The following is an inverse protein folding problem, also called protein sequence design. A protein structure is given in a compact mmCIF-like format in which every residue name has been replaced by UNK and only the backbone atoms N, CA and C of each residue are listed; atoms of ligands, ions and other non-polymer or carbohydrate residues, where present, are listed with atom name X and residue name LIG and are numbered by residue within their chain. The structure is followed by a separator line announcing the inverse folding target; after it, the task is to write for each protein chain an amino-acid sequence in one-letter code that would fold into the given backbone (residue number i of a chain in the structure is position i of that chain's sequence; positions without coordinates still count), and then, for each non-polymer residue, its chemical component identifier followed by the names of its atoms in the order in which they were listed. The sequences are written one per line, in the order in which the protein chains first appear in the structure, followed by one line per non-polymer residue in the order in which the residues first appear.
data_IF_049047181217
#
_entry.id   IF_049047181217
#
_cell.length_a   1.000
_cell.length_b   1.000
_cell.length_c   1.000
_cell.angle_alpha   90.00
_cell.angle_beta   90.00
_cell.angle_gamma   90.00
#
_symmetry.space_group_name_H-M   'P 1'
#
loop_
_entity.id
_entity.type
_entity.pdbx_description
1 polymer ?
#
# COMPACT_ATOMS: atom_id res chain seq x y z
N UNK A 1 -16.46 9.23 0.76
CA UNK A 1 -15.94 8.22 0.23
C UNK A 1 -14.36 8.32 0.54
N UNK A 2 -13.58 8.07 1.04
CA UNK A 2 -11.98 8.68 1.25
C UNK A 2 -11.31 7.59 0.86
N UNK A 3 -10.11 7.94 0.13
CA UNK A 3 -9.03 6.82 -0.36
C UNK A 3 -7.62 7.48 0.18
N UNK A 4 -6.76 7.08 0.28
CA UNK A 4 -5.34 7.24 0.74
C UNK A 4 -4.45 7.44 -0.75
N UNK A 5 -4.59 8.02 -1.12
CA UNK A 5 -3.08 8.16 -2.32
C UNK A 5 -1.99 8.30 -2.16
N UNK A 6 -1.29 8.58 -1.12
CA UNK A 6 -0.20 9.14 -0.18
C UNK A 6 0.30 8.05 0.96
N UNK A 7 0.77 6.43 0.41
CA UNK A 7 1.31 5.96 1.56
C UNK A 7 2.36 5.02 1.14
N UNK A 8 3.07 5.02 2.73
CA UNK A 8 4.48 4.52 2.87
C UNK A 8 4.00 2.99 2.86
N UNK A 9 5.32 2.19 2.23
CA UNK A 9 5.16 0.99 2.77
C UNK A 9 6.65 0.54 3.87
N UNK A 10 6.95 -0.56 4.30
CA UNK A 10 8.11 -0.89 5.05
C UNK A 10 9.38 -0.69 4.04
N UNK A 11 9.19 -0.46 2.33
CA UNK A 11 10.41 -0.29 1.70
C UNK A 11 10.65 0.99 1.76
N UNK A 12 10.23 1.90 2.45
CA UNK A 12 10.82 3.38 2.50
C UNK A 12 10.95 3.39 3.90
N UNK A 13 12.57 3.13 3.21
CA UNK A 13 13.51 2.77 4.57
C UNK A 13 13.57 3.87 5.72
N UNK A 14 13.45 3.06 6.93
CA UNK A 14 13.35 3.89 8.53
C UNK A 14 11.70 4.84 7.92
N UNK A 15 10.93 4.81 7.18
CA UNK A 15 9.84 6.26 7.27
C UNK A 15 8.11 4.95 7.36
N UNK A 16 8.73 4.16 6.35
CA UNK A 16 7.61 3.37 6.44
C UNK A 16 7.80 1.71 7.56
N UNK A 17 6.64 1.36 8.02
CA UNK A 17 6.26 0.12 8.82
C UNK A 17 5.44 -0.80 8.03
N UNK A 18 4.41 -0.81 7.63
CA UNK A 18 3.53 -1.71 6.62
C UNK A 18 3.94 -2.72 5.65
N UNK A 19 3.94 -4.02 5.31
CA UNK A 19 3.98 -4.10 4.03
C UNK A 19 2.83 -3.87 3.61
N UNK A 20 2.97 -4.16 2.15
CA UNK A 20 2.36 -3.77 1.30
C UNK A 20 0.97 -5.15 1.24
N UNK A 21 1.50 -5.83 1.79
CA UNK A 21 0.17 -7.02 1.70
C UNK A 21 -0.95 -6.15 2.58
N UNK A 22 -0.51 -5.71 3.71
CA UNK A 22 -1.00 -4.75 5.23
C UNK A 22 -1.49 -3.86 4.72
N UNK A 23 -1.04 -3.03 4.16
CA UNK A 23 -1.78 -1.92 3.97
C UNK A 23 -2.90 -2.47 2.50
N UNK A 24 -2.81 -3.05 1.98
CA UNK A 24 -4.19 -3.57 1.24
C UNK A 24 -5.15 -4.40 1.63
N UNK A 25 -4.71 -5.30 2.77
CA UNK A 25 -5.54 -5.37 3.54
C UNK A 25 -6.55 -4.58 4.53
N UNK A 26 -5.83 -3.40 4.77
CA UNK A 26 -6.50 -2.81 5.44
C UNK A 26 -7.71 -1.82 4.69
N UNK A 27 -6.84 -1.51 3.57
CA UNK A 27 -7.92 -0.59 2.68
C UNK A 27 -9.14 -1.67 2.38
N UNK A 28 -8.86 -2.35 2.07
CA UNK A 28 -10.13 -3.55 1.87
C UNK A 28 -11.04 -3.94 2.89
N UNK A 29 -10.57 -4.13 4.18
CA UNK A 29 -11.29 -3.74 5.85
C UNK A 29 -12.18 -2.25 5.73
N UNK A 30 -11.58 -1.77 5.49
CA UNK A 30 -12.26 0.20 5.13
C UNK A 30 -13.19 0.29 4.29
N UNK A 31 -13.00 -0.50 3.35
CA UNK A 31 -14.12 -0.05 2.12
C UNK A 31 -13.23 0.72 0.96
N UNK A 32 -12.08 0.64 1.30
CA UNK A 32 -11.78 1.82 0.16
C UNK A 32 -11.08 1.16 -0.96
N UNK A 33 -11.90 1.31 -2.33
CA UNK A 33 -11.58 0.39 -3.62
C UNK A 33 -10.29 0.68 -4.58
N UNK A 34 -9.41 1.17 -3.69
CA UNK A 34 -8.26 1.86 -4.36
C UNK A 34 -7.45 2.34 -3.16
N UNK A 35 -6.40 2.57 -3.39
CA UNK A 35 -4.98 2.74 -2.64
C UNK A 35 -3.68 3.43 -3.55
N UNK A 36 -3.27 4.37 -2.52
CA UNK A 36 -1.84 4.83 -3.79
C UNK A 36 -0.65 4.41 -2.90
N UNK A 37 0.15 3.76 -2.79
CA UNK A 37 1.53 3.96 -2.83
C UNK A 37 2.30 4.09 -3.03
N UNK A 38 3.39 5.26 -2.38
CA UNK A 38 4.36 6.35 -2.63
C UNK A 38 5.52 6.42 -1.90
N UNK A 39 6.18 5.21 -2.04
CA UNK A 39 7.74 4.72 -1.30
C UNK A 39 8.41 6.46 -1.54
N UNK A 40 8.92 5.99 -0.16
CA UNK A 40 10.38 7.41 -0.22
C UNK A 40 11.54 6.94 -1.15
N UNK A 41 11.67 7.41 -2.35
CA UNK A 41 12.69 7.45 -3.30
C UNK A 41 12.89 6.37 -4.23
N UNK A 42 12.25 5.59 -3.96
CA UNK A 42 12.14 3.92 -4.67
C UNK A 42 10.62 3.55 -4.54
N UNK A 43 10.63 2.46 -5.71
CA UNK A 43 9.37 1.59 -6.23
C UNK A 43 9.71 0.41 -5.83
N UNK A 44 10.86 0.23 -5.13
CA UNK A 44 11.13 -1.59 -4.84
C UNK A 44 9.99 -2.12 -4.47
N UNK A 45 8.60 -1.74 -3.44
CA UNK A 45 7.59 -2.21 -2.94
C UNK A 45 6.21 -2.22 -3.59
N UNK A 46 6.68 -1.73 -5.06
CA UNK A 46 5.41 -1.50 -6.36
C UNK A 46 4.95 -3.00 -6.84
N UNK A 47 5.84 -4.18 -6.71
CA UNK A 47 5.52 -5.35 -7.50
C UNK A 47 4.47 -6.25 -6.75
N UNK A 48 5.40 -6.47 -4.98
CA UNK A 48 4.04 -6.17 -4.09
C UNK A 48 2.77 -5.56 -4.01
N UNK A 49 3.04 -4.65 -3.54
CA UNK A 49 2.10 -3.76 -3.98
C UNK A 49 0.72 -4.21 -4.89
N UNK A 50 1.28 -4.17 -5.95
CA UNK A 50 0.47 -4.62 -7.33
C UNK A 50 -0.69 -6.17 -6.91
N UNK A 51 0.44 -6.95 -6.70
CA UNK A 51 -0.25 -8.56 -5.90
C UNK A 51 -1.14 -8.28 -4.88
N UNK A 52 -0.49 -7.74 -4.33
CA UNK A 52 -1.43 -7.58 -3.08
C UNK A 52 -2.75 -6.74 -3.25
N UNK A 53 -2.75 -5.98 -3.78
CA UNK A 53 -4.13 -5.27 -4.30
C UNK A 53 -5.18 -6.51 -5.35
N UNK A 54 -4.22 -6.62 -6.36
CA UNK A 54 -5.37 -7.21 -6.78
C UNK A 54 -5.87 -8.91 -6.19
N UNK A 55 -4.79 -9.38 -5.12
CA UNK A 55 -5.44 -10.72 -3.89
C UNK A 55 -6.64 -10.17 -3.28
N UNK A 56 -6.61 -8.99 -2.60
CA UNK A 56 -7.05 -8.40 -1.96
C UNK A 56 -8.69 -7.78 -2.31
N UNK A 57 -8.67 -7.62 -3.93
CA UNK A 57 -9.99 -7.48 -4.62
C UNK A 57 -10.16 -6.37 -4.93
#
# INVERSE_FOLDING_TARGET
MFIHLTTHSAYSLQEGLALPAELAQTARANGMPALGLTDHRTLTGAIEFIHACKEAG
#
